data_IF_404449247303
#
_entry.id   IF_404449247303
#
_cell.length_a   1.000
_cell.length_b   1.000
_cell.length_c   1.000
_cell.angle_alpha   90.00
_cell.angle_beta   90.00
_cell.angle_gamma   90.00
#
_symmetry.space_group_name_H-M   'P 1'
#
loop_
_entity.id
_entity.type
_entity.pdbx_description
1 polymer ?
#
# COMPACT_ATOMS: atom_id res chain seq x y z
N UNK A 1 -7.51 -26.66 31.42
CA UNK A 1 -7.06 -25.45 30.37
C UNK A 1 -7.70 -25.35 29.51
N UNK A 2 -8.32 -24.11 29.01
CA UNK A 2 -9.35 -24.59 27.51
C UNK A 2 -8.73 -23.93 27.02
N UNK A 3 -7.76 -24.37 25.37
CA UNK A 3 -7.27 -23.85 24.44
C UNK A 3 -7.97 -22.50 24.18
N UNK A 4 -7.46 -21.89 23.99
CA UNK A 4 -8.27 -20.37 22.62
C UNK A 4 -8.37 -20.76 21.82
N UNK A 5 -9.36 -20.90 20.80
CA UNK A 5 -9.32 -21.72 19.26
C UNK A 5 -8.39 -20.47 18.74
N UNK A 6 -7.16 -20.66 17.83
CA UNK A 6 -5.93 -20.27 17.13
C UNK A 6 -7.34 -19.62 15.91
N UNK A 7 -8.11 -18.72 16.00
CA UNK A 7 -8.99 -18.27 14.79
C UNK A 7 -8.10 -17.84 13.59
N UNK A 8 -7.49 -18.65 12.70
CA UNK A 8 -6.65 -18.43 11.58
C UNK A 8 -7.32 -17.47 10.84
N UNK A 9 -9.00 -17.46 10.09
CA UNK A 9 -9.59 -16.76 9.16
C UNK A 9 -9.63 -15.41 10.13
N UNK A 10 -8.79 -14.52 9.21
CA UNK A 10 -8.90 -13.27 9.02
C UNK A 10 -10.66 -12.57 8.15
N UNK A 11 -11.06 -11.90 8.94
CA UNK A 11 -12.34 -11.55 7.95
C UNK A 11 -11.78 -11.25 6.72
N UNK A 12 -12.40 -11.80 5.55
CA UNK A 12 -12.51 -11.30 4.13
C UNK A 12 -13.17 -10.55 4.08
N UNK A 13 -12.49 -8.89 3.59
CA UNK A 13 -12.66 -7.99 3.59
C UNK A 13 -12.54 -8.18 2.29
N UNK A 14 -13.05 -7.23 1.39
CA UNK A 14 -13.01 -7.02 0.00
C UNK A 14 -11.39 -7.19 -0.42
N UNK A 15 -11.23 -7.08 -1.66
CA UNK A 15 -10.44 -7.31 -2.29
C UNK A 15 -9.58 -5.46 -2.62
N UNK A 16 -8.62 -5.52 -2.31
CA UNK A 16 -7.89 -4.22 -2.77
C UNK A 16 -8.49 -3.70 -4.06
N UNK A 17 -8.54 -2.36 -4.60
CA UNK A 17 -8.57 -2.14 -5.86
C UNK A 17 -7.10 -2.66 -6.28
N UNK A 18 -7.21 -2.90 -8.19
CA UNK A 18 -6.13 -3.55 -8.77
C UNK A 18 -5.30 -2.38 -8.87
N UNK A 19 -3.75 -2.78 -8.60
CA UNK A 19 -2.41 -1.92 -8.46
C UNK A 19 -1.64 -2.79 -9.10
N UNK A 20 -0.83 -2.04 -9.46
CA UNK A 20 0.38 -2.46 -10.71
C UNK A 20 1.46 -2.86 -9.73
N UNK A 21 1.54 -2.81 -8.11
CA UNK A 21 2.71 -3.48 -7.41
C UNK A 21 2.17 -4.82 -6.97
N UNK A 22 1.24 -4.76 -7.09
CA UNK A 22 0.41 -6.53 -6.84
C UNK A 22 0.60 -7.34 -7.96
N UNK A 23 1.12 -6.75 -9.57
CA UNK A 23 0.85 -7.69 -10.42
C UNK A 23 2.09 -7.92 -11.21
N UNK A 24 2.30 -9.32 -11.47
CA UNK A 24 3.58 -9.29 -12.08
C UNK A 24 3.69 -8.97 -13.60
N UNK A 25 5.00 -8.66 -13.98
CA UNK A 25 4.55 -7.86 -15.48
C UNK A 25 3.88 -8.09 -16.51
N UNK A 26 3.53 -9.64 -16.59
CA UNK A 26 3.10 -10.20 -17.39
C UNK A 26 1.71 -9.43 -17.20
N UNK A 27 0.93 -9.94 -15.85
CA UNK A 27 -0.42 -9.60 -15.70
C UNK A 27 -0.45 -8.05 -15.46
N UNK A 28 0.55 -7.11 -15.03
CA UNK A 28 0.46 -5.67 -15.70
C UNK A 28 0.25 -5.57 -17.42
N UNK A 29 1.00 -5.85 -18.01
CA UNK A 29 0.96 -5.89 -19.47
C UNK A 29 -0.59 -6.57 -20.25
N UNK A 30 -1.24 -7.22 -19.75
CA UNK A 30 -2.64 -7.78 -19.78
C UNK A 30 -3.20 -6.97 -19.44
N UNK A 31 -3.31 -5.79 -18.19
CA UNK A 31 -4.46 -5.26 -17.83
C UNK A 31 -3.80 -4.14 -18.12
N UNK A 32 -2.82 -3.39 -19.18
CA UNK A 32 -2.77 -2.57 -19.71
C UNK A 32 -3.74 -2.79 -20.92
N UNK A 33 -3.59 -3.80 -21.64
CA UNK A 33 -4.40 -4.24 -22.61
C UNK A 33 -5.82 -4.68 -23.24
N UNK A 34 -5.97 -4.77 -21.70
CA UNK A 34 -7.02 -4.80 -21.23
C UNK A 34 -8.06 -2.97 -21.42
N UNK A 35 -7.64 -2.35 -21.39
CA UNK A 35 -7.67 -1.04 -21.46
C UNK A 35 -7.84 -0.03 -22.90
N UNK A 36 -7.19 -1.11 -23.87
CA UNK A 36 -7.57 -0.93 -25.14
C UNK A 36 -6.04 0.24 -25.42
N UNK A 37 -5.12 -0.14 -24.33
CA UNK A 37 -3.15 0.54 -24.38
C UNK A 37 -2.37 -0.74 -24.86
N UNK A 38 -1.28 -0.09 -26.01
CA UNK A 38 -0.18 -0.92 -25.69
C UNK A 38 0.48 -1.83 -24.90
N UNK A 39 0.74 -3.04 -24.66
CA UNK A 39 1.21 -3.36 -23.84
C UNK A 39 2.47 -3.28 -23.53
N UNK A 40 3.13 -2.71 -23.83
CA UNK A 40 4.52 -1.84 -23.21
C UNK A 40 4.31 -0.39 -22.47
N UNK A 41 3.18 -0.04 -22.10
CA UNK A 41 2.32 1.24 -21.53
C UNK A 41 2.92 0.48 -19.85
N UNK A 42 2.75 -0.71 -19.71
CA UNK A 42 2.64 -0.82 -18.46
C UNK A 42 4.10 -0.83 -18.29
N UNK A 43 4.79 -1.32 -19.18
CA UNK A 43 6.76 -1.18 -18.35
C UNK A 43 7.02 0.84 -17.93
N UNK A 44 6.13 1.31 -19.24
CA UNK A 44 6.37 3.07 -18.68
C UNK A 44 5.83 3.16 -17.70
N UNK A 45 4.79 3.29 -17.04
CA UNK A 45 3.85 3.35 -15.95
C UNK A 45 4.69 2.87 -14.65
N UNK A 46 4.80 1.21 -14.75
CA UNK A 46 5.93 1.00 -13.86
C UNK A 46 7.06 1.52 -13.32
N UNK A 47 8.25 1.84 -14.22
CA UNK A 47 8.71 3.09 -13.96
C UNK A 47 8.66 4.49 -13.55
N UNK A 48 7.84 4.97 -13.72
CA UNK A 48 7.45 6.03 -13.08
C UNK A 48 6.98 6.09 -11.87
N UNK A 49 6.23 4.57 -11.45
CA UNK A 49 5.89 4.36 -10.07
C UNK A 49 7.23 3.83 -9.15
N UNK A 50 8.04 2.86 -9.65
CA UNK A 50 9.40 2.80 -8.78
C UNK A 50 10.26 4.02 -9.10
N UNK A 51 10.01 5.13 -9.25
CA UNK A 51 10.60 6.23 -9.14
C UNK A 51 10.36 7.13 -8.44
N UNK A 52 8.72 6.88 -7.82
CA UNK A 52 7.85 8.08 -7.18
C UNK A 52 7.05 8.93 -7.14
N UNK A 53 7.19 8.73 -9.10
CA UNK A 53 6.14 9.72 -9.90
C UNK A 53 4.97 8.89 -9.80
N UNK A 54 3.95 9.70 -9.03
CA UNK A 54 2.50 9.44 -9.14
C UNK A 54 2.12 9.99 -9.64
N UNK A 55 2.22 11.37 -9.91
CA UNK A 55 1.28 12.61 -10.64
C UNK A 55 1.17 11.87 -12.18
N UNK A 56 0.29 11.92 -12.86
CA UNK A 56 0.32 11.73 -13.91
C UNK A 56 0.24 13.08 -15.31
N UNK A 57 0.67 14.14 -14.86
CA UNK A 57 1.35 15.66 -15.85
C UNK A 57 2.86 14.86 -15.81
N UNK A 58 3.69 14.84 -14.37
CA UNK A 58 4.91 14.03 -14.93
C UNK A 58 5.36 12.78 -15.52
N UNK A 59 4.32 12.18 -16.25
CA UNK A 59 4.84 10.79 -16.76
C UNK A 59 4.78 11.48 -18.39
N UNK A 60 5.78 11.96 -18.74
CA UNK A 60 5.74 12.89 -20.14
C UNK A 60 5.92 11.60 -20.58
N UNK A 61 6.59 10.28 -21.44
CA UNK A 61 6.47 9.60 -22.26
C UNK A 61 5.36 8.38 -22.53
N UNK A 62 4.05 8.79 -21.40
CA UNK A 62 2.93 8.31 -21.79
C UNK A 62 2.18 9.77 -22.68
N UNK A 63 1.22 8.96 -23.41
CA UNK A 63 0.27 10.40 -24.44
C UNK A 63 -0.50 10.91 -23.38
N UNK A 64 -0.71 12.22 -23.24
CA UNK A 64 -1.66 13.05 -22.39
C UNK A 64 -3.08 12.58 -21.77
N UNK A 65 -3.72 11.67 -23.32
CA UNK A 65 -5.17 11.33 -23.31
C UNK A 65 -5.63 9.81 -22.65
N UNK A 66 -4.03 9.19 -22.27
CA UNK A 66 -4.44 8.01 -21.26
C UNK A 66 -3.56 8.19 -20.34
N UNK A 67 -3.31 9.11 -19.61
CA UNK A 67 -2.25 8.90 -18.45
C UNK A 67 -2.87 9.03 -16.87
N UNK A 68 -4.10 9.54 -17.33
CA UNK A 68 -5.35 9.29 -16.04
C UNK A 68 -6.05 8.24 -15.87
N UNK A 69 -6.22 7.54 -17.15
CA UNK A 69 -7.11 6.53 -17.19
C UNK A 69 -5.95 5.19 -16.99
N UNK A 70 -4.92 5.06 -16.89
CA UNK A 70 -3.96 3.95 -16.98
C UNK A 70 -3.42 4.39 -15.36
N UNK A 71 -3.80 5.35 -14.56
CA UNK A 71 -2.80 5.82 -13.25
C UNK A 71 -4.31 5.49 -12.28
N UNK A 72 -5.40 6.00 -13.01
CA UNK A 72 -6.56 5.99 -11.95
C UNK A 72 -6.76 4.70 -11.97
N UNK A 73 -6.69 3.55 -13.22
CA UNK A 73 -6.75 2.10 -13.28
C UNK A 73 -5.97 1.25 -12.47
N UNK A 74 -5.13 1.44 -12.38
CA UNK A 74 -3.34 1.11 -12.16
C UNK A 74 -2.70 1.32 -11.27
N UNK A 75 -2.84 2.65 -10.43
CA UNK A 75 -2.24 2.88 -9.08
C UNK A 75 -3.08 4.16 -8.66
N UNK A 76 -4.65 3.40 -8.05
CA UNK A 76 -5.80 3.63 -7.07
C UNK A 76 -5.07 4.36 -5.79
N UNK A 77 -5.11 5.44 -5.44
CA UNK A 77 -4.67 5.50 -3.82
C UNK A 77 -5.28 4.47 -2.92
N UNK A 78 -4.59 3.64 -2.35
CA UNK A 78 -4.38 2.52 -1.19
C UNK A 78 -4.47 2.89 0.44
N UNK A 79 -3.99 4.16 0.71
CA UNK A 79 -3.96 4.66 1.57
C UNK A 79 -4.13 5.93 2.12
N UNK A 80 -5.19 6.33 2.92
CA UNK A 80 -5.67 7.84 3.22
C UNK A 80 -5.12 8.50 4.28
N UNK A 81 -4.12 9.00 4.64
CA UNK A 81 -3.58 9.55 5.97
C UNK A 81 -4.72 10.11 7.27
N UNK A 82 -4.80 9.32 8.22
CA UNK A 82 -5.73 9.98 8.98
C UNK A 82 -5.12 10.58 10.26
N UNK A 83 -3.53 10.87 10.89
CA UNK A 83 -2.86 11.54 11.85
C UNK A 83 -1.80 11.10 11.01
N UNK A 84 -0.55 12.33 11.34
CA UNK A 84 0.27 12.03 11.69
C UNK A 84 0.87 13.16 12.92
N UNK A 85 1.98 11.78 13.21
CA UNK A 85 2.57 13.04 14.71
C UNK A 85 3.60 12.77 14.23
N UNK A 86 4.18 14.22 14.93
CA UNK A 86 6.09 14.32 14.41
C UNK A 86 7.03 14.57 15.98
N UNK A 87 7.99 13.87 16.00
CA UNK A 87 8.81 13.86 17.17
C UNK A 87 9.95 14.56 16.61
N UNK A 88 11.25 14.83 17.25
CA UNK A 88 12.41 15.25 16.97
C UNK A 88 13.14 16.22 16.21
N UNK A 89 12.07 17.30 16.29
CA UNK A 89 12.29 18.51 15.19
C UNK A 89 11.95 18.01 13.89
N UNK A 90 10.39 16.98 13.68
CA UNK A 90 9.79 16.65 12.47
C UNK A 90 11.10 15.44 11.63
N UNK A 91 12.19 14.88 12.76
CA UNK A 91 12.71 14.06 12.01
C UNK A 91 12.15 12.42 12.09
N UNK A 92 11.83 12.47 13.55
CA UNK A 92 10.48 11.23 13.59
C UNK A 92 9.03 11.66 13.32
N UNK A 93 8.21 10.85 12.51
CA UNK A 93 7.02 11.12 11.39
C UNK A 93 6.47 9.68 11.73
N UNK A 94 5.30 9.53 12.49
CA UNK A 94 4.51 8.46 12.61
C UNK A 94 3.06 8.96 12.15
N UNK A 95 2.82 8.13 11.12
CA UNK A 95 1.39 8.09 10.47
C UNK A 95 0.80 7.12 10.19
N UNK A 96 -0.79 7.07 10.93
CA UNK A 96 -1.78 6.14 10.94
C UNK A 96 -2.75 6.39 9.64
N UNK A 97 -2.81 5.63 9.20
CA UNK A 97 -3.39 5.20 7.33
C UNK A 97 -4.61 4.39 7.89
N UNK A 98 -5.38 4.53 6.84
CA UNK A 98 -6.72 4.04 6.65
C UNK A 98 -6.40 3.25 5.53
N UNK A 99 -7.11 1.83 5.39
CA UNK A 99 -7.01 1.23 3.94
C UNK A 99 -8.28 1.72 3.40
N UNK A 100 -8.23 0.72 2.13
CA UNK A 100 -9.28 0.93 1.39
C UNK A 100 -10.68 0.41 1.85
N UNK A 101 -10.25 -1.00 2.64
CA UNK A 101 -11.95 -1.63 3.71
C UNK A 101 -11.53 -1.04 5.26
N UNK A 102 -10.97 -0.05 5.26
CA UNK A 102 -11.60 1.24 6.46
C UNK A 102 -10.28 0.34 7.78
N UNK A 103 -9.93 -0.91 7.50
CA UNK A 103 -8.92 -0.73 8.73
C UNK A 103 -7.54 -0.21 8.71
N UNK A 104 -6.92 -0.09 9.94
CA UNK A 104 -6.01 1.03 10.21
C UNK A 104 -4.57 0.42 10.33
N UNK A 105 -3.27 0.79 9.94
CA UNK A 105 -2.20 0.60 10.00
C UNK A 105 -1.85 1.87 10.41
N UNK A 106 -0.33 1.52 11.15
CA UNK A 106 1.07 2.60 10.93
C UNK A 106 2.67 2.11 10.21
N UNK A 107 2.83 3.92 9.85
CA UNK A 107 4.33 3.89 9.39
C UNK A 107 5.25 4.63 10.24
N UNK A 108 6.29 4.28 10.50
CA UNK A 108 7.32 5.61 10.93
C UNK A 108 8.43 5.62 10.17
N UNK A 109 8.37 7.00 9.62
CA UNK A 109 9.90 7.30 9.02
C UNK A 109 10.53 8.10 10.17
N UNK A 110 11.68 7.52 10.06
CA UNK A 110 13.15 8.24 11.24
C UNK A 110 14.05 8.72 10.00
N UNK A 111 14.51 10.07 10.34
CA UNK A 111 15.78 10.48 9.69
C UNK A 111 16.54 11.27 10.36
N UNK A 112 17.96 10.55 9.91
CA UNK A 112 19.36 10.53 10.52
C UNK A 112 19.85 11.22 9.68
N UNK A 113 21.32 11.83 10.39
CA UNK A 113 22.08 12.75 9.09
C UNK A 113 22.66 11.91 8.08
N UNK A 114 22.80 10.03 8.35
CA UNK A 114 23.67 9.77 7.54
C UNK A 114 22.35 8.49 6.74
N UNK A 115 20.93 8.27 7.06
CA UNK A 115 20.48 7.87 6.97
C UNK A 115 18.93 7.96 6.98
N UNK A 116 18.15 7.28 6.20
CA UNK A 116 16.24 7.29 6.45
C UNK A 116 16.03 5.38 6.70
N UNK A 117 15.32 5.68 7.98
CA UNK A 117 14.64 4.59 8.47
C UNK A 117 12.93 4.16 7.95
N UNK A 118 12.53 3.70 7.56
CA UNK A 118 10.83 3.56 7.69
C UNK A 118 10.60 2.07 8.34
N UNK A 119 9.70 2.02 9.60
CA UNK A 119 8.65 1.04 9.71
C UNK A 119 7.46 0.97 8.90
N UNK A 120 6.92 -0.25 8.16
CA UNK A 120 5.98 -0.34 7.93
C UNK A 120 4.99 -1.25 8.75
N UNK A 121 4.01 -1.81 8.43
CA UNK A 121 3.33 -3.07 8.83
C UNK A 121 2.86 -3.69 7.65
N UNK A 122 3.35 -4.57 7.67
CA UNK A 122 3.16 -5.54 6.29
C UNK A 122 1.24 -6.28 7.06
N UNK A 123 0.67 -6.59 7.85
CA UNK A 123 -0.77 -6.57 8.53
C UNK A 123 -1.40 -5.82 9.16
N UNK A 124 -2.56 -5.89 8.96
CA UNK A 124 -3.84 -5.19 9.72
C UNK A 124 -4.03 -6.11 11.07
N UNK A 125 -3.36 -5.25 11.87
CA UNK A 125 -3.78 -6.11 13.50
C UNK A 125 -2.41 -7.14 13.34
N UNK A 126 -2.67 -8.33 14.28
CA UNK A 126 -1.48 -9.17 14.42
C UNK A 126 -2.13 -10.75 15.14
N UNK A 127 -2.05 -11.99 14.35
CA UNK A 127 -2.13 -13.09 14.48
C UNK A 127 -1.52 -13.72 15.99
N UNK A 128 -0.61 -12.95 16.48
CA UNK A 128 -0.11 -13.25 17.26
C UNK A 128 -0.79 -13.06 19.42
N UNK A 129 -1.82 -12.19 19.28
CA UNK A 129 -2.48 -12.08 20.08
C UNK A 129 -2.14 -12.10 21.37
N UNK A 130 -0.74 -10.95 21.60
CA UNK A 130 0.12 -11.45 22.79
C UNK A 130 -0.77 -9.76 23.90
N UNK A 131 -0.66 -10.07 24.93
CA UNK A 131 -1.59 -9.53 25.58
C UNK A 131 -1.11 -8.26 26.43
N UNK A 132 0.05 -7.49 26.16
CA UNK A 132 0.93 -6.63 26.53
C UNK A 132 0.90 -5.58 24.72
N UNK A 133 0.13 -6.06 23.81
CA UNK A 133 0.32 -5.41 22.76
C UNK A 133 -0.86 -4.82 22.05
N UNK A 134 -0.89 -4.01 22.05
CA UNK A 134 -2.37 -2.78 21.15
C UNK A 134 -2.28 -4.14 20.30
N UNK A 135 -1.52 -3.87 19.34
CA UNK A 135 -2.06 -4.37 17.85
C UNK A 135 -2.40 -5.69 17.65
N UNK A 136 -1.48 -6.39 18.97
CA UNK A 136 -2.42 -7.66 18.89
C UNK A 136 -3.82 -8.14 19.76
N UNK A 137 -4.49 -7.24 20.28
CA UNK A 137 -5.46 -7.09 21.07
C UNK A 137 -7.02 -7.31 20.29
N UNK A 138 -6.41 -6.73 18.88
CA UNK A 138 -8.09 -7.65 18.42
C UNK A 138 -7.91 -8.43 17.26
N UNK A 139 -6.70 -9.14 17.62
CA UNK A 139 -6.54 -10.16 16.16
C UNK A 139 -5.90 -9.95 15.30
N UNK A 140 -5.54 -10.70 14.24
CA UNK A 140 -5.39 -10.50 12.85
C UNK A 140 -6.39 -9.80 11.75
N UNK A 141 -6.86 -8.72 11.05
CA UNK A 141 -7.57 -8.50 9.87
C UNK A 141 -7.42 -9.13 8.88
N UNK A 142 -6.11 -8.93 8.39
CA UNK A 142 -5.28 -9.60 7.16
C UNK A 142 -4.11 -9.22 6.92
N UNK A 143 -3.45 -10.11 6.08
CA UNK A 143 -2.19 -9.03 5.56
C UNK A 143 -2.47 -8.28 4.43
N UNK A 144 -1.41 -7.38 4.49
CA UNK A 144 -1.00 -6.52 3.06
C UNK A 144 -0.78 -6.50 2.58
N UNK A 145 -1.05 -6.58 0.94
CA UNK A 145 -0.37 -6.32 -0.52
C UNK A 145 0.85 -5.45 -0.96
N UNK A 146 1.48 -5.77 -1.74
CA UNK A 146 2.62 -5.28 -1.77
C UNK A 146 2.55 -4.03 -2.28
N UNK A 147 1.23 -3.44 -2.88
CA UNK A 147 0.85 -1.93 -3.12
C UNK A 147 0.38 -0.94 -2.14
#
# INVERSE_FOLDING_TARGET
MTALPLVFDAPRRGKPPRHLADLTRAEARAAVSELGQPAFRADQLARHFYRGVTDPAQMTDLPAAVREELTGALLPDLLTPVRTLSADGGRTRKTLWRLHDGALVESVLMRYPDRATVCISSQAGCGMACPFCATGQNGLTRNLSAA
#
